data_IF_011072210149
#
_entry.id   IF_011072210149
#
_cell.length_a   1.000
_cell.length_b   1.000
_cell.length_c   1.000
_cell.angle_alpha   90.00
_cell.angle_beta   90.00
_cell.angle_gamma   90.00
#
_symmetry.space_group_name_H-M   'P 1'
#
loop_
_entity.id
_entity.type
_entity.pdbx_description
1 polymer ?
#
# COMPACT_ATOMS: atom_id res chain seq x y z
N UNK A 1 87.13 19.31 -38.59
CA UNK A 1 85.69 19.69 -38.81
C UNK A 1 85.14 18.82 -37.25
N UNK A 2 84.26 19.80 -36.88
CA UNK A 2 83.57 19.41 -35.63
C UNK A 2 82.22 18.75 -35.53
N UNK A 3 81.51 17.71 -35.63
CA UNK A 3 80.08 17.52 -35.93
C UNK A 3 79.58 18.27 -34.46
N UNK A 4 78.43 18.42 -35.00
CA UNK A 4 77.32 19.20 -33.85
C UNK A 4 76.02 18.45 -33.79
N UNK A 5 76.04 17.33 -32.90
CA UNK A 5 74.90 16.58 -32.37
C UNK A 5 73.84 17.37 -32.07
N UNK A 6 72.64 17.86 -32.89
CA UNK A 6 71.59 18.54 -32.48
C UNK A 6 70.65 17.34 -31.86
N UNK A 7 70.92 16.97 -30.25
CA UNK A 7 69.27 16.32 -29.65
C UNK A 7 67.91 17.14 -29.15
N UNK A 8 67.13 16.59 -30.28
CA UNK A 8 65.31 16.92 -29.89
C UNK A 8 65.16 16.31 -28.71
N UNK A 9 64.97 17.35 -27.89
CA UNK A 9 63.76 16.90 -26.65
C UNK A 9 62.63 16.53 -27.15
N UNK A 10 61.98 15.31 -27.24
CA UNK A 10 60.52 15.46 -27.28
C UNK A 10 59.57 15.31 -25.86
N UNK A 11 58.70 16.74 -25.79
CA UNK A 11 58.23 16.60 -24.96
C UNK A 11 57.12 15.80 -24.63
N UNK A 12 56.46 14.79 -23.97
CA UNK A 12 55.44 14.28 -23.87
C UNK A 12 54.15 15.00 -23.35
N UNK A 13 53.57 15.65 -23.83
CA UNK A 13 52.43 16.25 -22.94
C UNK A 13 51.67 14.97 -22.92
N UNK A 14 51.81 14.43 -21.20
CA UNK A 14 50.31 13.54 -20.45
C UNK A 14 49.25 14.59 -20.43
N UNK A 15 48.35 14.22 -21.82
CA UNK A 15 47.01 15.06 -21.63
C UNK A 15 46.16 13.85 -20.58
N UNK A 16 45.83 14.44 -19.36
CA UNK A 16 45.01 13.84 -18.33
C UNK A 16 43.78 13.85 -18.87
N UNK A 17 43.45 12.76 -19.59
CA UNK A 17 42.48 12.04 -19.86
C UNK A 17 41.02 12.06 -18.42
N UNK A 18 40.48 12.69 -18.54
CA UNK A 18 39.53 13.00 -17.09
C UNK A 18 38.78 11.07 -17.16
N UNK A 19 39.38 10.74 -15.99
CA UNK A 19 38.20 9.23 -15.85
C UNK A 19 37.17 9.42 -15.34
N UNK A 20 36.27 9.55 -16.23
CA UNK A 20 34.46 9.65 -15.46
C UNK A 20 34.44 8.52 -14.52
N UNK A 21 34.47 8.78 -13.45
CA UNK A 21 34.26 7.52 -12.33
C UNK A 21 32.68 6.74 -13.15
N UNK A 22 33.08 5.61 -13.55
CA UNK A 22 32.04 4.79 -13.72
C UNK A 22 31.23 4.84 -12.87
N UNK A 23 29.75 5.36 -13.34
CA UNK A 23 28.64 5.08 -12.25
C UNK A 23 27.90 4.20 -11.98
N UNK A 24 27.81 3.78 -10.50
CA UNK A 24 27.36 2.47 -10.20
C UNK A 24 25.84 1.90 -10.63
N UNK A 25 25.25 0.60 -10.09
CA UNK A 25 24.23 0.78 -11.13
C UNK A 25 23.22 -0.12 -9.49
N UNK A 26 22.32 0.84 -9.31
CA UNK A 26 21.58 0.56 -7.84
C UNK A 26 20.39 -0.84 -8.71
N UNK A 27 20.61 -1.57 -7.84
CA UNK A 27 18.92 -2.82 -7.60
C UNK A 27 17.90 -2.37 -7.29
N UNK A 28 16.90 -2.29 -7.75
CA UNK A 28 16.09 -1.63 -7.11
C UNK A 28 14.95 -2.45 -7.54
N UNK A 29 14.43 -3.94 -6.92
CA UNK A 29 12.88 -4.56 -6.67
C UNK A 29 11.99 -3.48 -6.30
N UNK A 30 10.77 -3.63 -7.39
CA UNK A 30 9.32 -3.32 -6.72
C UNK A 30 8.12 -3.51 -7.38
N UNK A 31 7.11 -3.96 -6.93
CA UNK A 31 5.92 -4.40 -7.68
C UNK A 31 5.26 -3.56 -8.18
N UNK A 32 6.01 -1.93 -8.36
CA UNK A 32 5.82 -0.99 -9.27
C UNK A 32 5.88 -0.66 -10.52
N UNK A 33 7.10 -1.19 -10.89
CA UNK A 33 7.40 -1.08 -12.14
C UNK A 33 6.61 -1.05 -13.54
N UNK A 34 5.60 -1.36 -13.32
CA UNK A 34 5.08 -2.07 -14.70
C UNK A 34 3.34 -1.90 -13.99
N UNK A 35 2.71 -0.95 -12.78
CA UNK A 35 2.15 -0.73 -12.70
C UNK A 35 1.08 0.89 -12.68
N UNK A 36 1.10 0.61 -14.14
CA UNK A 36 0.98 1.47 -15.35
C UNK A 36 1.09 3.15 -15.19
N UNK A 37 0.15 4.10 -14.74
CA UNK A 37 0.86 5.24 -14.56
C UNK A 37 1.86 5.62 -13.35
N UNK A 38 1.65 4.35 -12.41
CA UNK A 38 2.72 4.38 -10.77
C UNK A 38 3.86 4.12 -11.71
N UNK A 39 3.86 2.84 -12.67
CA UNK A 39 5.49 2.25 -13.20
C UNK A 39 5.86 3.56 -14.06
N UNK A 40 5.46 4.63 -14.61
CA UNK A 40 5.64 5.48 -15.63
C UNK A 40 6.43 6.63 -14.67
N UNK A 41 5.26 7.02 -13.44
CA UNK A 41 6.14 7.84 -12.14
C UNK A 41 7.64 7.73 -12.07
N UNK A 42 8.15 6.03 -11.98
CA UNK A 42 8.83 5.63 -11.17
C UNK A 42 9.78 5.79 -12.48
N UNK A 43 9.77 5.41 -13.63
CA UNK A 43 10.50 5.47 -14.59
C UNK A 43 11.15 6.74 -14.97
N UNK A 44 10.30 7.68 -14.72
CA UNK A 44 10.69 9.35 -15.52
C UNK A 44 11.76 9.45 -13.85
N UNK A 45 10.95 9.55 -12.68
CA UNK A 45 11.78 10.14 -11.74
C UNK A 45 13.23 9.30 -11.96
N UNK A 46 13.54 8.00 -11.94
CA UNK A 46 14.91 7.20 -12.34
C UNK A 46 15.43 8.06 -12.98
N UNK A 47 15.05 8.32 -14.49
CA UNK A 47 15.52 9.01 -15.28
C UNK A 47 16.10 10.19 -15.37
N UNK A 48 15.57 10.74 -14.55
CA UNK A 48 15.72 12.35 -14.17
C UNK A 48 16.86 12.08 -13.14
N UNK A 49 16.94 11.07 -12.10
CA UNK A 49 18.22 10.58 -11.31
C UNK A 49 19.17 9.98 -12.12
N UNK A 50 19.25 9.19 -12.96
CA UNK A 50 20.51 8.67 -13.75
C UNK A 50 20.75 10.09 -14.74
N UNK A 51 20.21 10.83 -15.37
CA UNK A 51 20.87 11.73 -16.23
C UNK A 51 21.83 12.81 -15.09
N UNK A 52 21.37 13.33 -13.92
CA UNK A 52 21.89 13.88 -12.76
C UNK A 52 23.29 13.32 -12.11
N UNK A 53 22.86 12.13 -11.92
CA UNK A 53 23.88 11.88 -11.07
C UNK A 53 25.08 10.97 -11.99
N UNK A 54 24.87 10.26 -13.34
CA UNK A 54 25.68 9.25 -14.23
C UNK A 54 25.28 7.91 -13.53
N UNK A 55 24.75 7.46 -12.62
CA UNK A 55 24.71 6.18 -12.13
C UNK A 55 23.36 5.48 -13.07
N UNK A 56 23.36 4.05 -12.80
CA UNK A 56 22.17 3.62 -13.57
C UNK A 56 21.06 2.53 -12.76
N UNK A 57 19.94 2.60 -12.65
CA UNK A 57 19.30 1.97 -11.91
C UNK A 57 18.20 0.49 -12.51
N UNK A 58 18.59 -0.61 -12.25
CA UNK A 58 18.72 -1.95 -12.42
C UNK A 58 16.87 -1.98 -11.69
N UNK A 59 15.84 -1.78 -12.67
CA UNK A 59 14.27 -2.03 -12.43
C UNK A 59 14.16 -3.68 -12.62
N UNK A 60 13.91 -3.89 -11.09
CA UNK A 60 13.48 -5.04 -11.76
C UNK A 60 12.17 -5.36 -10.57
N UNK A 61 11.02 -6.00 -12.01
CA UNK A 61 9.71 -5.97 -11.40
C UNK A 61 9.28 -7.91 -10.72
N UNK A 62 8.66 -7.32 -9.83
CA UNK A 62 8.10 -8.46 -9.17
C UNK A 62 6.98 -8.34 -8.64
N UNK A 63 6.44 -9.28 -9.11
CA UNK A 63 4.79 -9.63 -8.80
C UNK A 63 3.91 -9.10 -7.21
N UNK A 64 3.03 -8.08 -7.28
CA UNK A 64 2.80 -7.81 -5.58
C UNK A 64 2.87 -8.53 -4.25
N UNK A 65 1.68 -10.25 -4.85
CA UNK A 65 1.56 -11.11 -4.89
C UNK A 65 2.77 -11.89 -4.16
N UNK A 66 3.64 -11.47 -4.93
CA UNK A 66 5.20 -12.50 -4.54
C UNK A 66 6.42 -11.70 -4.18
N UNK A 67 6.22 -10.05 -3.76
CA UNK A 67 7.30 -9.04 -3.45
C UNK A 67 7.56 -9.56 -2.24
N UNK A 68 7.04 -9.71 -0.92
CA UNK A 68 7.64 -10.50 0.49
C UNK A 68 8.48 -11.71 0.45
N UNK A 69 7.70 -12.50 -0.11
CA UNK A 69 8.67 -14.13 -0.58
C UNK A 69 9.66 -13.81 -1.13
N UNK A 70 9.92 -12.80 -2.29
CA UNK A 70 11.23 -12.91 -3.15
C UNK A 70 11.63 -12.51 -2.27
N UNK A 71 11.94 -10.56 -2.18
CA UNK A 71 13.20 -10.50 -2.00
C UNK A 71 13.07 -10.53 0.04
N UNK A 72 12.78 -11.27 0.82
CA UNK A 72 13.28 -11.69 2.08
C UNK A 72 13.93 -12.80 1.66
N UNK A 73 14.09 -13.83 0.71
CA UNK A 73 14.92 -14.77 0.34
C UNK A 73 15.55 -14.12 -0.94
N UNK A 74 15.83 -13.32 -1.27
CA UNK A 74 16.73 -12.62 -1.89
C UNK A 74 18.07 -12.27 -0.57
N UNK A 75 17.45 -11.41 -0.13
CA UNK A 75 18.18 -10.89 1.03
C UNK A 75 19.00 -11.77 2.27
N UNK A 76 18.37 -12.82 2.50
CA UNK A 76 18.81 -14.25 3.52
C UNK A 76 19.67 -14.56 2.47
N UNK A 77 19.64 -14.92 0.89
CA UNK A 77 20.29 -15.40 0.24
C UNK A 77 21.98 -14.50 -0.62
N UNK A 78 21.78 -13.30 0.24
CA UNK A 78 23.10 -12.85 -0.24
C UNK A 78 22.76 -11.54 -1.31
N UNK A 79 21.81 -11.30 -1.81
CA UNK A 79 21.58 -10.49 -3.20
C UNK A 79 20.53 -9.73 -2.70
N UNK A 80 21.07 -8.05 -1.84
CA UNK A 80 20.95 -7.60 -1.47
C UNK A 80 20.30 -6.48 -2.50
N UNK A 81 19.23 -5.86 -2.23
CA UNK A 81 19.23 -4.24 -2.72
C UNK A 81 19.80 -3.56 -2.76
N UNK A 82 19.71 -2.19 -3.40
CA UNK A 82 20.03 -0.89 -2.69
C UNK A 82 18.93 0.04 -1.98
N UNK A 83 17.93 -0.17 -2.97
CA UNK A 83 16.86 0.64 -2.41
C UNK A 83 15.80 -0.61 -2.89
N UNK A 84 14.45 -0.30 -1.87
CA UNK A 84 12.95 -1.11 -2.33
C UNK A 84 11.69 -0.46 -1.57
N UNK A 85 11.17 -0.48 -2.43
CA UNK A 85 9.63 -0.29 -1.59
C UNK A 85 9.32 -1.67 -0.82
N UNK A 86 8.59 -1.44 0.38
CA UNK A 86 8.38 -2.53 0.70
C UNK A 86 6.41 -2.14 1.27
N UNK A 87 5.69 -2.80 1.78
CA UNK A 87 4.46 -2.69 1.98
C UNK A 87 4.24 -2.26 3.91
N UNK A 88 4.05 -1.61 4.27
CA UNK A 88 3.65 -1.44 5.15
C UNK A 88 3.87 -2.54 6.93
N UNK A 89 3.48 -3.68 6.30
CA UNK A 89 3.38 -4.66 7.03
C UNK A 89 4.50 -5.77 7.05
N UNK A 90 5.69 -5.42 5.98
CA UNK A 90 6.54 -5.42 6.32
C UNK A 90 7.95 -5.04 6.75
N UNK A 91 7.41 -4.37 7.18
CA UNK A 91 8.38 -3.18 8.41
C UNK A 91 9.13 -3.71 9.67
N UNK A 92 8.59 -3.94 10.61
CA UNK A 92 8.56 -4.41 11.86
C UNK A 92 8.91 -5.53 11.55
N UNK A 93 8.91 -6.61 10.88
CA UNK A 93 9.77 -8.00 10.85
C UNK A 93 11.18 -8.27 10.16
N UNK A 94 11.04 -6.59 9.46
CA UNK A 94 12.70 -6.48 8.92
C UNK A 94 13.41 -6.02 9.77
N UNK A 95 12.85 -4.37 10.43
CA UNK A 95 13.39 -4.12 11.29
C UNK A 95 13.95 -5.04 12.23
N UNK A 96 12.93 -5.52 13.26
CA UNK A 96 13.40 -6.53 14.43
C UNK A 96 14.48 -7.87 13.80
N UNK A 97 14.72 -7.86 12.23
CA UNK A 97 15.82 -8.71 12.17
C UNK A 97 17.09 -8.19 11.54
N UNK A 98 16.90 -7.13 11.93
CA UNK A 98 18.05 -5.99 11.62
C UNK A 98 18.78 -6.20 10.14
N UNK A 99 17.95 -6.17 9.05
CA UNK A 99 17.92 -6.40 7.41
C UNK A 99 17.34 -4.81 7.11
N UNK A 100 17.43 -3.68 7.66
CA UNK A 100 16.97 -2.22 7.49
C UNK A 100 18.24 -1.29 7.90
N UNK A 101 18.66 -0.35 6.99
CA UNK A 101 19.45 0.46 7.96
C UNK A 101 19.07 1.53 8.14
N UNK A 102 19.07 1.95 9.20
CA UNK A 102 18.87 3.92 9.65
C UNK A 102 18.57 4.60 8.54
N UNK A 103 17.71 5.66 8.86
CA UNK A 103 17.28 6.84 7.30
C UNK A 103 17.76 8.36 8.01
N UNK A 104 18.38 8.16 9.10
CA UNK A 104 18.20 9.66 9.86
C UNK A 104 19.24 10.80 8.83
N UNK A 105 20.21 9.89 8.28
CA UNK A 105 21.22 10.72 8.12
C UNK A 105 21.32 10.81 6.44
N UNK A 106 20.36 10.05 5.92
CA UNK A 106 19.88 10.23 4.48
C UNK A 106 19.10 11.38 4.80
N UNK A 107 17.78 11.14 5.63
CA UNK A 107 16.69 12.21 5.63
C UNK A 107 17.07 13.95 5.78
N UNK A 108 18.24 13.59 6.51
CA UNK A 108 18.86 15.25 7.23
C UNK A 108 19.71 15.89 6.07
N UNK A 109 20.74 14.96 5.07
CA UNK A 109 21.37 15.01 4.06
C UNK A 109 20.25 15.55 2.85
N UNK A 110 19.76 14.64 2.59
CA UNK A 110 17.80 15.13 1.42
C UNK A 110 17.32 16.59 1.76
N UNK A 111 17.27 16.75 3.19
CA UNK A 111 16.47 18.11 3.37
C UNK A 111 15.32 18.31 3.24
N UNK A 112 14.65 16.51 3.24
CA UNK A 112 13.08 16.01 3.76
C UNK A 112 12.48 16.41 4.22
N UNK A 113 12.92 15.98 5.47
CA UNK A 113 12.60 15.21 6.92
C UNK A 113 11.43 16.50 6.96
N UNK A 114 11.44 17.62 7.47
CA UNK A 114 10.53 18.60 7.78
C UNK A 114 9.29 18.60 6.88
N UNK A 115 8.97 17.62 5.63
CA UNK A 115 8.11 17.50 4.81
C UNK A 115 7.42 15.79 4.85
N UNK A 116 8.25 15.26 5.76
CA UNK A 116 7.75 13.90 5.87
C UNK A 116 6.21 14.29 6.79
N UNK A 117 5.26 13.24 6.56
CA UNK A 117 4.24 13.52 7.24
C UNK A 117 4.42 11.99 8.45
N UNK A 118 3.17 12.46 9.41
CA UNK A 118 2.93 11.79 10.27
C UNK A 118 3.25 10.26 10.42
N UNK A 119 2.68 9.66 8.83
CA UNK A 119 2.93 7.86 8.80
C UNK A 119 4.69 7.99 8.57
N UNK A 120 5.68 8.48 8.61
CA UNK A 120 6.69 8.01 8.92
C UNK A 120 6.88 7.42 10.63
N UNK A 121 6.36 7.93 11.70
CA UNK A 121 6.13 7.37 12.40
C UNK A 121 6.31 5.36 12.71
N UNK A 122 5.53 5.19 11.81
CA UNK A 122 5.09 3.87 11.59
C UNK A 122 6.64 3.14 10.82
N UNK A 123 7.95 3.52 10.86
CA UNK A 123 8.94 3.11 10.52
C UNK A 123 10.02 3.74 11.50
N UNK A 124 9.15 4.08 12.68
CA UNK A 124 10.56 4.65 13.80
C UNK A 124 10.01 3.35 15.10
N UNK A 125 11.51 3.18 15.38
CA UNK A 125 12.35 1.87 16.31
C UNK A 125 13.13 3.17 17.19
N UNK A 126 13.05 3.08 18.45
CA UNK A 126 13.98 3.35 19.15
C UNK A 126 14.69 4.65 18.96
N UNK A 127 13.97 5.61 18.58
CA UNK A 127 14.82 6.85 17.89
C UNK A 127 15.18 7.18 16.71
N UNK A 128 15.50 5.83 15.87
CA UNK A 128 16.16 5.41 14.50
C UNK A 128 14.54 5.51 13.63
N UNK A 129 14.98 6.26 12.45
CA UNK A 129 13.83 5.82 11.53
C UNK A 129 14.27 4.66 10.34
N UNK A 130 13.61 3.66 9.67
CA UNK A 130 13.74 2.73 9.29
C UNK A 130 13.06 2.72 7.67
N UNK A 131 12.44 3.80 7.47
CA UNK A 131 11.82 4.00 6.21
C UNK A 131 11.13 5.12 6.31
N UNK A 132 10.76 5.79 4.84
CA UNK A 132 10.16 7.00 4.31
C UNK A 132 8.63 6.62 3.67
N UNK A 133 7.70 6.91 3.75
CA UNK A 133 6.45 6.72 3.19
C UNK A 133 6.78 7.08 1.65
N UNK A 134 6.58 6.27 0.96
CA UNK A 134 5.83 6.49 -0.61
C UNK A 134 4.72 7.31 -0.73
N UNK A 135 3.57 6.34 -0.30
CA UNK A 135 2.06 6.68 -0.13
C UNK A 135 1.90 5.77 1.14
N UNK A 136 0.91 6.79 2.00
CA UNK A 136 -0.29 6.19 3.02
C UNK A 136 -1.26 6.59 3.00
N UNK A 137 -2.45 5.94 2.66
CA UNK A 137 -3.88 6.42 2.14
C UNK A 137 -4.84 6.12 3.13
N UNK A 138 -5.97 6.60 3.66
CA UNK A 138 -6.96 5.16 4.20
C UNK A 138 -7.60 4.50 3.29
N UNK A 139 -8.84 3.54 3.66
CA UNK A 139 -9.43 2.80 2.69
C UNK A 139 -11.04 3.51 3.18
N UNK A 140 -11.40 3.90 2.15
CA UNK A 140 -12.39 4.58 1.92
C UNK A 140 -13.57 3.30 1.36
N UNK A 141 -15.19 4.14 1.24
CA UNK A 141 -15.72 3.43 0.86
C UNK A 141 -16.13 4.35 -1.24
N UNK A 142 -15.70 3.46 -1.62
CA UNK A 142 -15.58 3.88 -3.38
C UNK A 142 -16.78 4.11 -3.51
N UNK A 143 -17.33 4.05 -4.55
CA UNK A 143 -18.60 4.53 -5.02
C UNK A 143 -18.54 4.87 -6.34
N UNK A 144 -19.69 3.77 -7.20
CA UNK A 144 -20.46 4.35 -8.44
C UNK A 144 -21.54 5.00 -8.75
N UNK A 145 -21.64 5.99 -8.21
CA UNK A 145 -22.70 6.67 -8.23
C UNK A 145 -24.19 6.65 -9.08
N UNK A 146 -23.62 6.33 -9.98
CA UNK A 146 -24.37 5.97 -11.43
C UNK A 146 -24.79 4.55 -10.96
N UNK A 147 -24.32 3.58 -10.78
CA UNK A 147 -25.18 2.34 -10.62
C UNK A 147 -26.18 2.43 -9.39
N UNK A 148 -25.37 2.84 -8.14
CA UNK A 148 -26.88 3.45 -7.18
C UNK A 148 -27.46 4.24 -7.36
N UNK A 149 -27.46 5.39 -8.57
CA UNK A 149 -28.78 6.09 -8.94
C UNK A 149 -29.30 5.27 -9.88
N UNK A 150 -29.24 4.35 -10.40
CA UNK A 150 -29.99 3.18 -11.63
C UNK A 150 -30.70 2.17 -10.91
N UNK A 151 -30.33 1.56 -9.26
CA UNK A 151 -31.03 1.34 -8.66
C UNK A 151 -31.98 1.89 -7.73
N UNK A 152 -31.91 3.14 -7.69
CA UNK A 152 -32.94 4.18 -6.90
C UNK A 152 -32.89 4.61 -5.38
N UNK A 153 -30.91 4.52 -5.70
CA UNK A 153 -30.29 5.28 -4.22
C UNK A 153 -30.09 6.38 -4.53
N UNK A 154 -30.11 7.71 -3.85
CA UNK A 154 -30.18 9.14 -4.29
C UNK A 154 -28.67 9.49 -3.03
N UNK A 155 -29.22 8.65 -1.71
CA UNK A 155 -28.23 9.08 -0.88
C UNK A 155 -27.02 8.28 -0.46
N UNK A 156 -26.25 8.47 -0.19
CA UNK A 156 -24.49 7.60 -0.04
C UNK A 156 -25.44 6.75 1.39
N UNK A 157 -25.44 5.49 1.46
CA UNK A 157 -25.21 4.39 2.68
C UNK A 157 -24.31 5.09 3.48
N UNK A 158 -24.81 5.14 4.87
CA UNK A 158 -23.85 5.73 6.33
C UNK A 158 -24.13 4.46 7.10
N UNK A 159 -24.67 3.32 6.99
CA UNK A 159 -24.67 2.24 8.05
C UNK A 159 -24.53 0.99 7.62
N UNK A 160 -24.45 0.10 8.05
CA UNK A 160 -24.27 -1.22 7.61
C UNK A 160 -25.68 -1.36 6.76
N UNK A 161 -26.67 -1.21 7.53
CA UNK A 161 -28.19 -1.62 7.05
C UNK A 161 -28.64 -0.86 5.95
N UNK A 162 -28.34 0.15 5.96
CA UNK A 162 -28.38 1.35 4.32
C UNK A 162 -27.29 0.55 3.56
N UNK A 163 -26.05 0.29 3.51
CA UNK A 163 -25.25 -0.35 2.59
C UNK A 163 -25.58 -1.53 2.18
N UNK A 164 -26.38 -2.49 3.47
CA UNK A 164 -27.33 -3.62 2.88
C UNK A 164 -28.83 -3.45 1.95
N UNK A 165 -29.47 -2.31 2.23
CA UNK A 165 -30.40 -2.54 1.34
C UNK A 165 -30.20 -1.74 -0.13
N UNK A 166 -29.14 -0.63 0.24
CA UNK A 166 -28.22 -0.43 -1.08
C UNK A 166 -28.01 -1.63 -1.81
N UNK A 167 -27.43 -2.44 -1.34
CA UNK A 167 -27.32 -3.65 -2.05
C UNK A 167 -27.89 -4.52 -2.69
N UNK A 168 -29.06 -5.27 -1.62
CA UNK A 168 -30.35 -5.15 -2.15
C UNK A 168 -31.33 -5.03 -3.44
N UNK A 169 -31.11 -3.31 -3.45
CA UNK A 169 -31.54 -2.80 -4.39
C UNK A 169 -30.59 -2.96 -5.83
N UNK A 170 -29.61 -2.85 -5.90
CA UNK A 170 -28.58 -3.05 -6.95
C UNK A 170 -28.64 -4.41 -7.60
N UNK A 171 -28.83 -5.24 -6.89
CA UNK A 171 -28.95 -6.87 -7.20
C UNK A 171 -30.22 -6.75 -7.76
N UNK A 172 -31.18 -6.29 -7.37
CA UNK A 172 -32.90 -6.65 -8.23
C UNK A 172 -33.13 -5.64 -9.42
N UNK A 173 -32.15 -4.58 -9.16
CA UNK A 173 -32.62 -3.61 -10.44
C UNK A 173 -31.88 -3.58 -11.90
N UNK A 174 -30.44 -3.68 -11.38
CA UNK A 174 -29.75 -4.10 -12.18
C UNK A 174 -28.63 -4.90 -12.86
N UNK A 175 -29.27 -5.86 -11.60
CA UNK A 175 -28.17 -7.44 -11.38
C UNK A 175 -26.62 -7.59 -11.22
N UNK A 176 -26.53 -6.07 -11.15
CA UNK A 176 -25.10 -5.90 -10.11
C UNK A 176 -24.94 -6.34 -9.27
N UNK A 177 -23.72 -6.10 -8.42
CA UNK A 177 -23.25 -6.49 -7.11
C UNK A 177 -23.28 -5.18 -6.14
N UNK A 178 -23.88 -4.76 -5.11
CA UNK A 178 -23.59 -3.82 -4.54
C UNK A 178 -22.08 -3.86 -3.51
N UNK A 179 -21.92 -4.44 -2.92
CA UNK A 179 -20.63 -4.62 -2.80
C UNK A 179 -19.67 -5.78 -2.77
N UNK A 180 -18.25 -5.38 -3.30
CA UNK A 180 -17.12 -6.15 -3.66
C UNK A 180 -15.98 -5.84 -2.72
N UNK A 181 -15.24 -7.36 -2.66
CA UNK A 181 -13.67 -7.32 -1.52
C UNK A 181 -13.52 -8.61 -1.66
N UNK A 182 -12.07 -8.87 -1.84
CA UNK A 182 -10.47 -9.59 -1.76
C UNK A 182 -11.79 -10.89 -1.44
N UNK A 183 -11.97 -11.87 -1.47
CA UNK A 183 -12.01 -12.98 -0.48
C UNK A 183 -11.55 -14.46 -1.37
N UNK A 184 -10.94 -14.61 -2.11
CA UNK A 184 -10.21 -15.50 -2.44
C UNK A 184 -9.12 -16.05 -1.35
N UNK A 185 -8.97 -17.34 -0.66
CA UNK A 185 -7.89 -17.89 0.26
C UNK A 185 -6.69 -17.91 -0.45
N UNK A 186 -6.92 -18.10 -1.56
CA UNK A 186 -5.43 -17.96 -2.35
C UNK A 186 -4.38 -16.60 -2.33
N UNK A 187 -5.25 -15.79 -1.99
CA UNK A 187 -4.68 -14.38 -1.84
C UNK A 187 -5.05 -14.10 0.44
N UNK A 188 -4.21 -14.59 0.67
CA UNK A 188 -4.49 -14.55 2.52
C UNK A 188 -4.71 -12.97 2.93
N UNK A 189 -3.88 -11.82 2.16
CA UNK A 189 -3.36 -10.87 2.46
C UNK A 189 -4.76 -9.76 2.42
N UNK A 190 -5.31 -9.72 1.04
CA UNK A 190 -6.38 -9.11 0.65
C UNK A 190 -7.59 -9.42 1.38
N UNK A 191 -7.38 -11.21 2.07
CA UNK A 191 -8.97 -11.57 2.93
C UNK A 191 -8.75 -10.74 4.46
N UNK A 192 -7.68 -10.88 4.81
CA UNK A 192 -7.40 -10.29 5.81
C UNK A 192 -7.61 -9.00 6.49
N UNK A 193 -6.71 -8.26 4.98
CA UNK A 193 -6.89 -6.66 5.12
C UNK A 193 -8.52 -6.37 5.28
N UNK A 194 -8.97 -6.87 4.00
CA UNK A 194 -10.48 -6.54 3.51
C UNK A 194 -11.62 -7.35 5.17
N UNK A 195 -11.29 -8.56 5.84
CA UNK A 195 -12.11 -8.51 7.15
C UNK A 195 -11.81 -7.26 7.95
N UNK A 196 -10.33 -6.81 8.36
CA UNK A 196 -10.08 -5.80 9.08
C UNK A 196 -10.89 -4.65 8.95
N UNK A 197 -10.71 -4.41 7.85
CA UNK A 197 -11.87 -3.07 7.47
C UNK A 197 -12.94 -2.90 8.05
N UNK A 198 -13.58 -4.21 8.16
CA UNK A 198 -15.22 -4.08 8.74
C UNK A 198 -14.82 -4.45 10.39
N UNK A 199 -13.75 -5.47 10.84
CA UNK A 199 -13.79 -5.41 12.51
C UNK A 199 -13.23 -3.87 12.77
N UNK A 200 -12.42 -3.17 12.02
CA UNK A 200 -12.49 -1.90 12.58
C UNK A 200 -13.35 -0.95 12.51
N UNK A 201 -14.15 -0.98 11.40
CA UNK A 201 -15.45 -0.41 11.39
C UNK A 201 -16.25 -0.39 12.73
N UNK A 202 -16.66 -1.75 13.15
CA UNK A 202 -17.17 -2.29 14.41
C UNK A 202 -16.34 -1.68 15.62
N UNK A 203 -15.28 -1.09 15.47
CA UNK A 203 -15.15 -0.92 16.71
C UNK A 203 -13.79 -1.77 17.84
N UNK A 204 -13.94 -2.77 16.73
CA UNK A 204 -12.57 -3.66 17.37
C UNK A 204 -11.54 -4.08 16.45
N UNK A 205 -10.78 -4.99 16.95
CA UNK A 205 -9.69 -5.39 16.42
C UNK A 205 -9.31 -6.79 16.79
N UNK A 206 -8.33 -7.78 16.15
CA UNK A 206 -7.97 -8.91 15.97
C UNK A 206 -7.34 -9.33 17.54
N UNK A 207 -6.96 -8.40 18.04
CA UNK A 207 -6.04 -8.30 18.56
C UNK A 207 -5.55 -6.98 19.81
N UNK A 208 -4.97 -6.51 20.61
CA UNK A 208 -4.80 -5.82 21.31
C UNK A 208 -3.14 -5.31 21.29
N UNK A 209 -2.76 -4.35 21.60
CA UNK A 209 -1.34 -4.01 21.84
C UNK A 209 -0.64 -4.32 22.81
N UNK A 210 -1.09 -4.89 23.68
CA UNK A 210 -0.39 -5.76 24.57
C UNK A 210 -0.67 -7.41 24.71
N UNK A 211 -0.81 -7.34 23.27
CA UNK A 211 -1.16 -9.07 23.03
C UNK A 211 -2.34 -9.61 23.24
N UNK A 212 -3.53 -8.80 23.82
CA UNK A 212 -4.31 -9.83 24.42
C UNK A 212 -5.15 -10.11 22.72
N UNK A 213 -5.78 -11.68 22.66
CA UNK A 213 -6.78 -11.29 21.75
C UNK A 213 -7.54 -11.47 22.37
N UNK A 214 -8.51 -10.62 20.91
CA UNK A 214 -10.13 -10.56 20.77
C UNK A 214 -10.61 -10.65 19.67
N UNK A 215 -9.81 -12.03 19.20
CA UNK A 215 -10.65 -12.69 17.96
C UNK A 215 -12.63 -13.15 17.82
N UNK A 216 -13.09 -13.44 19.17
CA UNK A 216 -14.15 -13.57 19.54
C UNK A 216 -14.94 -12.87 20.19
N UNK A 217 -14.18 -11.21 20.02
CA UNK A 217 -14.87 -9.91 20.48
C UNK A 217 -16.91 -9.77 19.47
N UNK A 218 -17.81 -9.50 20.58
CA UNK A 218 -19.19 -9.89 19.85
C UNK A 218 -19.08 -8.96 18.51
N UNK A 219 -18.24 -7.61 18.25
CA UNK A 219 -18.00 -7.07 17.35
C UNK A 219 -17.81 -7.55 16.28
N UNK A 220 -16.61 -8.20 16.66
CA UNK A 220 -16.03 -9.15 15.39
C UNK A 220 -17.10 -10.25 15.00
N UNK A 221 -17.91 -10.59 15.74
CA UNK A 221 -18.61 -11.89 15.31
C UNK A 221 -20.19 -10.77 14.45
N UNK A 222 -20.57 -9.88 15.14
CA UNK A 222 -21.38 -8.84 13.92
C UNK A 222 -20.86 -8.81 12.71
N UNK A 223 -19.05 -8.14 12.31
CA UNK A 223 -18.82 -7.77 11.76
C UNK A 223 -18.44 -8.44 10.62
N UNK A 224 -18.19 -9.62 10.99
CA UNK A 224 -18.13 -11.02 10.08
C UNK A 224 -19.29 -11.37 9.29
N UNK A 225 -20.59 -11.50 10.23
CA UNK A 225 -21.74 -11.98 10.23
C UNK A 225 -22.20 -11.30 8.89
N UNK A 226 -22.18 -9.85 8.94
CA UNK A 226 -22.46 -9.01 7.95
C UNK A 226 -21.58 -9.45 6.41
N UNK A 227 -20.56 -9.74 6.39
CA UNK A 227 -19.65 -10.20 5.19
C UNK A 227 -20.12 -11.40 5.13
N UNK A 228 -20.49 -12.40 5.88
CA UNK A 228 -20.77 -13.48 5.65
C UNK A 228 -22.61 -13.18 4.95
N UNK A 229 -23.14 -12.80 5.22
CA UNK A 229 -24.88 -12.54 4.87
C UNK A 229 -24.37 -11.78 3.11
N UNK A 230 -23.22 -10.70 2.79
CA UNK A 230 -23.46 -10.37 1.63
C UNK A 230 -23.07 -11.60 0.91
N UNK A 231 -22.42 -12.46 1.10
CA UNK A 231 -21.80 -13.54 0.21
C UNK A 231 -22.94 -14.76 0.45
N UNK A 232 -23.67 -14.98 1.45
CA UNK A 232 -24.80 -15.85 1.14
C UNK A 232 -26.32 -15.47 0.65
N UNK A 233 -26.20 -14.31 0.34
CA UNK A 233 -27.20 -13.78 0.00
C UNK A 233 -26.70 -13.20 -1.85
N UNK A 234 -25.67 -13.46 -2.16
CA UNK A 234 -24.94 -13.04 -3.62
C UNK A 234 -25.09 -11.60 -3.48
N UNK A 235 -24.93 -10.82 -2.43
CA UNK A 235 -24.77 -9.55 -2.96
C UNK A 235 -23.41 -8.89 -3.21
N UNK A 236 -22.37 -9.81 -2.86
CA UNK A 236 -21.37 -9.64 -3.01
C UNK A 236 -20.85 -10.91 -3.74
N UNK A 237 -19.69 -10.78 -4.75
CA UNK A 237 -19.47 -12.17 -5.31
C UNK A 237 -18.07 -12.79 -4.80
N UNK A 238 -18.54 -14.05 -4.91
CA UNK A 238 -17.60 -15.10 -4.25
C UNK A 238 -16.35 -15.41 -5.00
N UNK A 239 -15.25 -16.39 -3.80
CA UNK A 239 -13.94 -16.06 -4.27
C UNK A 239 -13.14 -15.33 -5.75
N UNK A 240 -13.47 -14.54 -5.32
CA UNK A 240 -12.93 -13.04 -6.27
C UNK A 240 -11.50 -12.62 -5.31
N UNK A 241 -10.46 -12.54 -6.23
CA UNK A 241 -9.43 -12.19 -5.53
C UNK A 241 -9.65 -10.59 -5.71
N UNK A 242 -8.77 -9.41 -5.08
CA UNK A 242 -8.76 -8.05 -5.41
C UNK A 242 -8.90 -7.66 -6.57
N UNK A 243 -7.79 -7.70 -7.65
CA UNK A 243 -7.76 -7.30 -8.89
C UNK A 243 -9.27 -8.15 -9.51
N UNK A 244 -9.74 -8.82 -9.55
CA UNK A 244 -11.18 -9.08 -10.35
C UNK A 244 -11.88 -8.32 -9.83
N UNK A 245 -12.10 -7.85 -8.22
CA UNK A 245 -13.18 -7.44 -8.04
C UNK A 245 -12.90 -5.85 -8.45
N UNK A 246 -11.95 -5.35 -8.57
CA UNK A 246 -11.59 -4.18 -9.14
C UNK A 246 -12.24 -3.92 -10.49
N UNK A 247 -11.73 -4.91 -11.24
CA UNK A 247 -11.98 -5.27 -12.84
C UNK A 247 -13.95 -5.00 -12.96
N UNK A 248 -14.48 -5.68 -12.02
CA UNK A 248 -15.87 -5.81 -12.17
C UNK A 248 -16.61 -4.66 -11.53
N UNK A 249 -15.54 -3.66 -10.77
CA UNK A 249 -15.85 -2.66 -10.28
C UNK A 249 -16.14 -1.06 -11.95
N UNK A 250 -14.66 -1.57 -12.55
CA UNK A 250 -14.63 -1.00 -13.90
C UNK A 250 -15.35 -1.15 -14.78
N UNK A 251 -16.26 -2.63 -14.53
CA UNK A 251 -17.06 -3.00 -15.49
C UNK A 251 -18.23 -1.89 -15.24
N UNK A 252 -18.31 -1.43 -14.54
CA UNK A 252 -19.88 -0.62 -13.49
C UNK A 252 -20.66 -1.78 -12.67
N UNK A 253 -20.43 -3.26 -13.08
CA UNK A 253 -21.31 -4.27 -11.64
C UNK A 253 -20.89 -3.65 -10.59
N UNK A 254 -20.34 -3.41 -9.83
CA UNK A 254 -20.06 -3.20 -8.36
C UNK A 254 -20.27 -1.92 -7.77
N UNK A 255 -21.37 -1.47 -6.86
CA UNK A 255 -21.95 -0.21 -6.74
C UNK A 255 -20.87 0.33 -5.34
N UNK A 256 -20.26 -0.66 -4.43
CA UNK A 256 -19.51 0.13 -3.45
C UNK A 256 -18.00 -1.17 -3.47
N UNK A 257 -16.63 0.04 -3.26
CA UNK A 257 -15.95 -1.40 -2.81
C UNK A 257 -14.96 -0.68 -1.16
N UNK A 258 -14.41 -1.18 -0.10
CA UNK A 258 -13.80 -0.37 0.57
C UNK A 258 -12.45 -0.68 0.31
N UNK A 259 -12.03 0.35 -0.72
CA UNK A 259 -10.62 0.50 -0.85
C UNK A 259 -9.83 1.92 -1.19
N UNK A 260 -8.62 2.23 -1.28
CA UNK A 260 -7.81 2.87 -1.26
C UNK A 260 -7.87 3.77 -2.44
N UNK A 261 -7.37 4.91 -2.58
CA UNK A 261 -7.06 5.90 -4.03
C UNK A 261 -6.15 4.91 -4.55
N UNK A 262 -5.65 4.56 -5.27
CA UNK A 262 -4.61 3.83 -5.95
C UNK A 262 -6.17 2.89 -7.28
N UNK A 263 -7.27 2.84 -6.79
CA UNK A 263 -8.46 1.98 -7.59
C UNK A 263 -8.78 3.84 -8.56
N UNK A 264 -8.72 5.05 -8.19
CA UNK A 264 -8.96 5.96 -8.74
C UNK A 264 -7.93 6.32 -10.11
N UNK A 265 -6.64 5.89 -9.03
CA UNK A 265 -5.83 5.68 -10.54
C UNK A 265 -5.82 5.03 -11.71
N UNK A 266 -6.34 3.71 -11.46
CA UNK A 266 -7.02 2.41 -12.38
C UNK A 266 -7.69 3.24 -13.28
N UNK A 267 -9.49 3.89 -12.55
CA UNK A 267 -10.54 4.38 -13.16
C UNK A 267 -10.03 5.12 -14.01
N UNK A 268 -9.10 6.06 -13.66
CA UNK A 268 -8.47 7.15 -14.91
C UNK A 268 -7.87 6.48 -15.63
N UNK A 269 -7.15 5.87 -15.52
CA UNK A 269 -6.21 5.21 -16.71
C UNK A 269 -6.89 3.89 -17.46
N UNK A 270 -7.97 3.67 -17.22
CA UNK A 270 -8.52 2.65 -17.54
C UNK A 270 -9.97 2.89 -18.63
N UNK A 271 -10.81 3.45 -17.65
CA UNK A 271 -12.07 3.96 -17.72
C UNK A 271 -12.48 5.49 -17.44
N UNK A 272 -11.54 6.37 -17.92
CA UNK A 272 -11.72 8.19 -17.82
C UNK A 272 -13.03 8.70 -17.66
N UNK A 273 -14.02 8.10 -18.34
CA UNK A 273 -15.12 8.47 -18.73
C UNK A 273 -16.23 8.26 -17.22
N UNK A 274 -15.52 7.04 -16.48
CA UNK A 274 -16.06 6.79 -15.25
C UNK A 274 -16.17 7.87 -13.68
N UNK A 275 -15.38 8.95 -14.06
CA UNK A 275 -14.20 9.67 -13.07
C UNK A 275 -15.35 10.76 -12.16
N UNK A 276 -16.28 11.46 -13.37
CA UNK A 276 -17.25 11.92 -12.92
C UNK A 276 -18.61 11.33 -12.39
N UNK A 277 -18.82 10.19 -11.83
CA UNK A 277 -20.03 9.26 -11.38
C UNK A 277 -18.99 8.20 -10.17
N UNK A 278 -17.41 8.64 -9.96
CA UNK A 278 -17.00 7.90 -8.77
C UNK A 278 -16.81 8.84 -7.79
N UNK A 279 -16.90 8.55 -6.62
CA UNK A 279 -16.69 9.64 -5.35
C UNK A 279 -16.10 8.43 -4.26
N UNK A 280 -15.99 9.62 -2.87
CA UNK A 280 -14.77 8.60 -2.15
C UNK A 280 -15.82 9.30 -0.54
N UNK A 281 -16.41 8.53 0.16
CA UNK A 281 -17.48 8.67 1.09
C UNK A 281 -17.25 7.45 2.11
N UNK A 282 -17.41 7.78 3.41
CA UNK A 282 -17.14 7.42 5.05
C UNK A 282 -17.39 5.39 4.88
N UNK A 283 -16.80 4.81 5.28
CA UNK A 283 -17.21 3.86 5.10
C UNK A 283 -18.56 3.55 6.17
N UNK A 284 -19.62 2.88 5.53
CA UNK A 284 -20.57 2.75 6.09
C UNK A 284 -21.03 1.63 7.06
N UNK A 285 -19.83 1.84 8.20
CA UNK A 285 -20.03 1.50 9.64
C UNK A 285 -20.14 1.60 10.67
N UNK A 286 -20.61 1.02 11.88
CA UNK A 286 -20.82 2.54 13.27
C UNK A 286 -19.46 3.09 13.35
N UNK A 287 -18.29 3.03 13.67
CA UNK A 287 -17.27 4.03 14.26
C UNK A 287 -16.80 4.87 12.60
N UNK A 288 -16.87 4.48 11.20
CA UNK A 288 -16.53 5.15 10.40
C UNK A 288 -14.44 4.84 9.73
N UNK A 289 -14.61 3.91 10.95
CA UNK A 289 -12.92 3.69 10.74
C UNK A 289 -12.65 3.34 9.81
N UNK A 290 -11.58 3.57 9.39
CA UNK A 290 -10.90 3.27 8.08
C UNK A 290 -9.08 2.95 8.26
N UNK A 291 -9.53 1.47 7.97
CA UNK A 291 -7.46 1.28 7.94
C UNK A 291 -6.82 2.44 6.75
N UNK A 292 -5.39 2.16 7.03
CA UNK A 292 -4.74 3.05 6.75
C UNK A 292 -3.41 2.21 6.08
N UNK A 293 -2.95 2.04 4.66
CA UNK A 293 -2.07 1.32 4.58
C UNK A 293 -1.38 2.03 3.36
N UNK A 294 -0.47 1.71 3.22
CA UNK A 294 0.71 2.22 1.60
C UNK A 294 1.94 1.00 1.80
N UNK A 295 2.62 2.42 1.08
CA UNK A 295 4.17 1.80 0.83
C UNK A 295 4.92 2.74 1.26
N UNK A 296 6.36 2.55 1.60
CA UNK A 296 7.51 2.53 2.10
C UNK A 296 8.98 2.34 1.50
N UNK A 297 9.62 3.69 1.20
CA UNK A 297 11.17 3.13 0.79
C UNK A 297 11.99 2.66 2.03
N UNK A 298 12.97 1.90 1.94
CA UNK A 298 13.83 1.43 2.72
C UNK A 298 14.88 0.95 1.76
N UNK A 299 16.20 1.18 2.65
CA UNK A 299 17.48 0.98 2.38
C UNK A 299 17.82 -0.50 3.38
N UNK A 300 17.94 -1.66 2.75
CA UNK A 300 18.51 -2.80 3.15
C UNK A 300 20.03 -2.08 3.97
N UNK A 301 20.05 -2.64 5.30
CA UNK A 301 21.38 -2.72 6.06
C UNK A 301 22.75 -3.20 5.77
N UNK A 302 22.70 -3.98 4.63
CA UNK A 302 23.82 -4.34 3.73
C UNK A 302 23.63 -4.10 2.00
N UNK A 303 22.92 -2.92 1.80
CA UNK A 303 23.24 -2.30 0.34
C UNK A 303 24.76 -2.02 0.22
N UNK A 304 24.65 -2.19 -1.28
CA UNK A 304 26.23 -2.06 -1.87
C UNK A 304 26.37 -0.45 -1.98
N UNK A 305 26.06 -0.11 -2.34
CA UNK A 305 25.75 1.62 -2.61
C UNK A 305 24.36 2.46 -1.63
N UNK A 306 24.90 2.36 -0.54
CA UNK A 306 24.18 3.11 0.40
C UNK A 306 24.13 4.45 0.17
N UNK A 307 24.99 5.50 -0.30
CA UNK A 307 24.73 6.66 -0.57
C UNK A 307 24.19 6.98 -1.85
N UNK A 308 24.13 6.52 -2.98
CA UNK A 308 23.59 6.73 -3.95
C UNK A 308 22.20 5.82 -3.94
N UNK A 309 21.66 5.07 -2.79
CA UNK A 309 20.13 4.73 -2.79
C UNK A 309 20.08 5.64 -2.13
N UNK A 310 20.06 6.61 -0.73
CA UNK A 310 20.02 7.85 -0.52
C UNK A 310 19.53 9.05 -1.14
N UNK A 311 20.43 9.18 -2.42
CA UNK A 311 20.44 10.19 -3.74
C UNK A 311 19.43 10.16 -4.55
N UNK A 312 19.33 8.60 -4.96
CA UNK A 312 17.82 8.17 -5.82
C UNK A 312 16.18 8.39 -4.89
N UNK A 313 16.59 8.21 -3.46
CA UNK A 313 15.40 8.16 -2.22
C UNK A 313 15.26 9.59 -2.53
N UNK A 314 16.27 10.64 -2.09
CA UNK A 314 15.66 11.93 -2.41
C UNK A 314 14.96 12.68 -3.58
N UNK A 315 15.81 12.22 -4.61
CA UNK A 315 14.63 12.60 -5.91
C UNK A 315 13.28 12.14 -5.80
N UNK A 316 12.97 10.71 -5.83
CA UNK A 316 11.49 10.41 -5.16
C UNK A 316 11.00 11.08 -4.51
N UNK A 317 11.60 12.33 -3.62
CA UNK A 317 10.76 12.74 -2.38
C UNK A 317 11.04 14.11 -2.87
N UNK A 318 11.68 14.83 -3.93
CA UNK A 318 11.22 16.30 -4.12
C UNK A 318 10.03 16.55 -4.38
N UNK A 319 9.75 18.33 -4.00
CA UNK A 319 8.58 18.41 -3.76
C UNK A 319 7.55 18.11 -5.67
N UNK A 320 8.37 18.08 -6.47
CA UNK A 320 7.81 18.29 -7.89
C UNK A 320 7.18 16.88 -7.79
N UNK A 321 8.14 15.19 -7.47
CA UNK A 321 7.99 14.48 -8.19
C UNK A 321 6.55 14.53 -7.13
N UNK A 322 6.77 15.08 -5.80
CA UNK A 322 5.34 13.97 -4.95
C UNK A 322 4.47 15.01 -5.07
N UNK A 323 4.28 16.43 -5.69
CA UNK A 323 2.85 16.71 -6.26
C UNK A 323 2.34 16.12 -7.66
N UNK A 324 3.85 15.43 -8.64
CA UNK A 324 3.14 14.77 -9.79
C UNK A 324 2.04 13.04 -9.09
N UNK A 325 2.83 13.12 -7.70
CA UNK A 325 2.47 11.52 -7.19
C UNK A 325 1.05 11.69 -6.73
N UNK A 326 0.50 12.76 -6.25
CA UNK A 326 -0.57 13.33 -5.84
C UNK A 326 -1.70 13.86 -7.32
N UNK A 327 -0.99 14.61 -7.81
CA UNK A 327 -1.96 14.99 -9.08
C UNK A 327 -2.20 14.05 -10.33
N UNK A 328 -0.81 13.51 -11.02
CA UNK A 328 -0.98 12.39 -11.79
C UNK A 328 -1.42 10.99 -11.38
N UNK A 329 -1.36 10.64 -10.15
CA UNK A 329 -2.20 8.87 -9.57
C UNK A 329 -3.31 9.49 -8.60
N UNK A 330 -3.58 10.41 -8.19
CA UNK A 330 -4.54 10.50 -7.12
C UNK A 330 -4.03 10.01 -6.04
N UNK A 331 -3.41 9.88 -5.59
CA UNK A 331 -2.66 9.00 -4.70
C UNK A 331 -2.06 10.16 -3.30
N UNK A 332 -2.33 10.17 -1.95
CA UNK A 332 -1.84 10.54 -0.95
C UNK A 332 -0.36 10.31 -0.79
N UNK A 333 0.44 11.39 -1.01
CA UNK A 333 2.79 11.43 -1.19
C UNK A 333 2.53 10.86 0.26
N UNK A 334 3.81 10.64 0.54
CA UNK A 334 4.27 10.47 1.64
C UNK A 334 4.64 11.88 2.33
N UNK A 335 5.39 12.99 1.66
CA UNK A 335 6.05 13.98 2.13
C UNK A 335 3.90 15.40 1.98
N UNK A 336 4.53 16.17 2.49
CA UNK A 336 3.72 17.44 2.60
C UNK A 336 3.73 17.62 0.79
N UNK A 337 3.19 17.84 -0.41
CA UNK A 337 2.99 18.39 -1.48
C UNK A 337 1.94 19.44 -1.50
N UNK A 338 1.92 20.59 -1.94
CA UNK A 338 1.03 21.32 -2.02
C UNK A 338 0.29 20.94 -3.98
N UNK A 339 -0.73 20.58 -3.48
CA UNK A 339 -1.62 20.18 -5.34
C UNK A 339 -2.10 22.06 -5.62
N UNK A 340 -1.91 21.94 -7.23
CA UNK A 340 -2.47 22.87 -7.75
C UNK A 340 -4.27 23.36 -7.50
N UNK A 341 -4.50 24.49 -7.53
CA UNK A 341 -5.66 25.05 -7.56
C UNK A 341 -6.93 24.63 -8.42
N UNK A 342 -6.32 24.40 -9.77
CA UNK A 342 -6.93 23.32 -10.38
C UNK A 342 -7.45 22.40 -10.76
N UNK A 343 -6.05 21.51 -10.10
CA UNK A 343 -5.99 20.01 -9.43
C UNK A 343 -7.46 20.43 -8.30
N UNK A 344 -7.71 20.80 -7.18
CA UNK A 344 -8.59 20.50 -6.76
C UNK A 344 -9.79 20.81 -6.56
N UNK A 345 -9.73 21.77 -7.93
CA UNK A 345 -11.29 22.47 -8.72
C UNK A 345 -11.90 21.19 -9.05
N UNK A 346 -11.02 20.36 -10.02
CA UNK A 346 -11.43 19.32 -10.60
C UNK A 346 -11.80 17.60 -9.92
N UNK A 347 -10.63 17.66 -8.57
CA UNK A 347 -10.64 16.67 -7.94
C UNK A 347 -11.20 17.04 -5.91
N UNK A 348 -12.16 17.64 -5.95
CA UNK A 348 -12.80 17.65 -4.45
C UNK A 348 -12.97 16.50 -3.71
N UNK A 349 -12.99 15.50 -4.15
CA UNK A 349 -13.00 13.73 -3.31
C UNK A 349 -11.48 14.40 -2.48
N UNK A 350 -10.56 14.64 -2.99
CA UNK A 350 -9.17 14.23 -2.16
C UNK A 350 -8.89 15.17 -1.15
N UNK A 351 -10.38 16.46 -1.00
CA UNK A 351 -10.50 17.06 0.09
C UNK A 351 -10.97 15.76 1.05
N UNK A 352 -12.33 15.70 0.51
CA UNK A 352 -13.08 14.48 1.49
C UNK A 352 -12.19 12.97 2.17
N UNK A 353 -11.37 13.07 1.39
CA UNK A 353 -10.37 11.82 1.84
C UNK A 353 -9.56 12.03 2.73
N UNK A 354 -8.71 12.95 2.76
CA UNK A 354 -7.93 13.99 3.94
C UNK A 354 -8.53 14.22 4.97
N UNK A 355 -10.18 14.62 5.23
CA UNK A 355 -11.14 15.09 5.80
C UNK A 355 -11.46 13.51 6.77
N UNK A 356 -11.61 12.64 6.13
CA UNK A 356 -11.73 11.20 6.41
C UNK A 356 -10.59 10.56 7.52
N UNK A 357 -9.33 10.62 6.67
CA UNK A 357 -8.38 9.99 7.22
C UNK A 357 -7.79 11.32 8.66
N UNK A 358 -8.74 12.24 9.00
CA UNK A 358 -8.07 13.13 10.14
C UNK A 358 -9.70 12.59 11.13
N UNK A 359 -10.67 12.54 10.73
CA UNK A 359 -11.68 12.19 11.49
C UNK A 359 -11.59 10.76 11.87
N UNK A 360 -11.63 9.95 11.34
CA UNK A 360 -11.85 8.28 11.50
C UNK A 360 -10.67 7.60 11.05
N UNK A 361 -9.80 8.15 12.33
CA UNK A 361 -8.34 7.47 12.24
C UNK A 361 -8.91 5.95 12.33
N UNK A 362 -7.75 5.26 11.38
CA UNK A 362 -8.10 3.46 11.60
C UNK A 362 -6.45 3.22 12.13
N UNK A 363 -6.87 1.80 12.18
CA UNK A 363 -5.42 1.22 12.23
C UNK A 363 -4.44 0.77 11.48
N UNK A 364 -3.36 0.27 11.35
CA UNK A 364 -2.58 -0.75 10.16
C UNK A 364 -3.38 -1.73 10.01
N UNK A 365 -4.12 -2.00 8.49
CA UNK A 365 -4.53 -3.00 8.12
C UNK A 365 -3.79 -4.14 8.00
N UNK A 366 -2.35 -3.68 8.05
CA UNK A 366 -2.20 -5.16 7.57
C UNK A 366 -1.84 -6.11 8.39
N UNK A 367 -1.22 -5.35 9.49
CA UNK A 367 -0.93 -6.28 11.03
C UNK A 367 -1.54 -5.82 12.33
N UNK A 368 -1.51 -7.31 12.96
CA UNK A 368 -2.57 -7.65 14.38
C UNK A 368 -1.66 -6.52 14.98
N UNK A 369 -2.07 -5.70 16.08
CA UNK A 369 -1.76 -5.02 17.50
C UNK A 369 -1.06 -6.08 18.35
N UNK A 370 -0.21 -5.79 18.59
CA UNK A 370 0.64 -6.71 19.23
C UNK A 370 1.46 -7.51 19.13
N UNK A 371 1.15 -8.18 17.65
CA UNK A 371 1.92 -9.32 16.94
C UNK A 371 2.68 -8.88 15.63
N UNK A 372 3.29 -7.55 15.43
CA UNK A 372 3.91 -6.96 14.29
C UNK A 372 4.56 -7.86 13.58
N UNK A 373 5.35 -8.70 14.64
CA UNK A 373 6.56 -9.64 14.32
C UNK A 373 6.02 -10.52 13.20
N UNK A 374 5.47 -11.14 13.75
CA UNK A 374 4.47 -12.56 13.97
C UNK A 374 3.02 -12.60 12.78
N UNK A 375 3.07 -11.54 12.45
CA UNK A 375 1.92 -10.79 11.26
C UNK A 375 1.45 -12.10 10.36
N UNK A 376 2.47 -12.63 9.58
CA UNK A 376 2.33 -13.11 8.48
C UNK A 376 1.02 -14.92 9.40
N UNK A 377 2.18 -14.98 10.21
CA UNK A 377 1.24 -15.92 11.04
C UNK A 377 -0.17 -15.92 11.24
N UNK A 378 -0.08 -14.87 12.35
CA UNK A 378 -1.49 -14.56 12.19
C UNK A 378 -2.64 -14.50 11.45
N UNK A 379 -2.06 -14.11 10.37
CA UNK A 379 -2.91 -13.45 9.31
C UNK A 379 -3.51 -14.57 9.25
N UNK A 380 -2.65 -15.69 8.53
CA UNK A 380 -2.88 -17.05 8.08
C UNK A 380 -4.18 -17.76 8.64
N UNK A 381 -3.81 -17.61 10.22
CA UNK A 381 -4.60 -18.55 11.11
C UNK A 381 -6.29 -17.43 11.06
N UNK A 382 -6.26 -15.82 10.77
CA UNK A 382 -7.37 -15.36 10.72
C UNK A 382 -8.20 -16.04 9.35
N UNK A 383 -7.37 -15.73 8.18
CA UNK A 383 -8.12 -16.22 7.11
C UNK A 383 -8.19 -17.96 6.67
N UNK A 384 -7.55 -18.58 7.61
CA UNK A 384 -8.31 -20.28 7.48
C UNK A 384 -9.11 -20.51 8.26
N UNK A 385 -9.40 -19.38 9.35
CA UNK A 385 -10.97 -19.33 9.86
C UNK A 385 -11.95 -18.91 9.34
N UNK A 386 -11.55 -17.99 9.02
CA UNK A 386 -12.58 -17.36 7.97
C UNK A 386 -12.89 -18.25 6.54
N UNK A 387 -12.29 -18.76 5.82
CA UNK A 387 -12.28 -20.11 5.11
C UNK A 387 -13.84 -20.65 5.41
N UNK A 388 -13.09 -21.38 6.27
CA UNK A 388 -14.23 -22.63 7.85
C UNK A 388 -15.91 -21.33 7.36
N UNK A 389 -16.01 -20.22 7.96
CA UNK A 389 -16.99 -19.69 8.05
C UNK A 389 -18.03 -19.19 6.59
N UNK A 390 -16.78 -18.51 5.76
CA UNK A 390 -17.63 -18.02 4.82
C UNK A 390 -17.73 -19.37 3.45
N UNK A 391 -17.23 -20.66 3.71
CA UNK A 391 -17.53 -21.79 2.85
C UNK A 391 -18.92 -22.78 3.70
N UNK A 392 -19.07 -22.30 4.58
CA UNK A 392 -20.31 -22.25 5.54
C UNK A 392 -19.93 -24.03 6.57
N UNK A 393 -18.79 -24.31 6.31
CA UNK A 393 -18.51 -25.42 7.23
C UNK A 393 -18.72 -25.31 8.90
N UNK A 394 -18.39 -23.84 9.78
CA UNK A 394 -19.14 -23.54 10.70
C UNK A 394 -19.50 -22.27 10.62
N UNK A 395 -20.41 -21.98 11.97
CA UNK A 395 -20.98 -20.58 12.18
C UNK A 395 -20.18 -19.60 12.44
N UNK A 396 -20.37 -17.99 12.37
CA UNK A 396 -19.23 -17.44 12.52
C UNK A 396 -18.83 -17.32 14.13
N UNK A 397 -20.13 -17.75 14.94
CA UNK A 397 -19.61 -17.59 16.71
C UNK A 397 -18.48 -18.94 16.66
N UNK A 398 -18.91 -19.83 16.27
CA UNK A 398 -18.48 -20.96 16.45
C UNK A 398 -16.97 -21.01 15.69
N UNK A 399 -16.75 -20.38 14.41
CA UNK A 399 -15.29 -20.19 13.81
C UNK A 399 -14.66 -19.08 14.50
N UNK A 400 -15.20 -18.04 14.86
CA UNK A 400 -14.22 -16.93 15.68
C UNK A 400 -13.83 -17.59 17.65
N UNK A 401 -14.82 -18.28 17.79
CA UNK A 401 -14.34 -18.92 19.34
C UNK A 401 -13.12 -19.91 18.90
N UNK A 402 -12.82 -20.61 18.09
CA UNK A 402 -12.15 -21.58 17.56
C UNK A 402 -10.62 -20.74 17.44
N UNK A 403 -11.01 -19.96 16.74
CA UNK A 403 -9.50 -18.63 16.29
C UNK A 403 -9.27 -18.32 17.71
N UNK A 404 -10.17 -17.63 18.23
CA UNK A 404 -10.15 -17.11 19.64
C UNK A 404 -9.06 -17.71 20.57
N UNK A 405 -9.52 -19.15 20.79
CA UNK A 405 -8.40 -20.15 21.12
C UNK A 405 -7.13 -20.55 20.95
N UNK A 406 -7.22 -21.09 18.81
CA UNK A 406 -6.17 -20.87 18.41
C UNK A 406 -5.07 -20.11 18.87
N UNK A 407 -5.14 -18.86 18.70
CA UNK A 407 -4.23 -17.37 18.87
C UNK A 407 -4.14 -17.33 20.29
N UNK A 408 -4.46 -17.87 20.54
CA UNK A 408 -4.08 -17.81 22.57
C UNK A 408 -3.10 -18.94 22.43
N UNK A 409 -3.15 -20.38 22.54
CA UNK A 409 -2.69 -21.12 22.56
C UNK A 409 -1.40 -20.88 21.64
N UNK A 410 -1.40 -20.34 20.51
CA UNK A 410 -0.02 -19.81 19.70
C UNK A 410 0.51 -18.69 20.13
N UNK A 411 0.01 -18.00 20.74
CA UNK A 411 0.17 -16.75 21.76
C UNK A 411 1.37 -17.16 22.65
N UNK A 412 0.99 -18.11 23.19
CA UNK A 412 1.45 -18.42 24.91
C UNK A 412 2.84 -19.25 24.51
N UNK A 413 2.94 -19.69 23.07
CA UNK A 413 4.47 -20.08 22.47
C UNK A 413 5.44 -19.40 22.01
N UNK A 414 4.92 -18.13 21.99
CA UNK A 414 5.86 -16.94 21.46
C UNK A 414 7.24 -16.39 22.56
#
# INVERSE_FOLDING_TARGET
MKNLILSATTAFLLGSVPVYAQGVTLNVPSWMWEEGQVGEWFKRNTADYEAASGNNVSQTQIPAADFEKVVITQIAGGAVPDLMTVFTSMLPPMINAGTLAPLDECIAEGGFGDRLLKSVDFAKVDGATYGVPLTMSPWSAVVNRKLLTEAGIEEMPRTVEELYAAAVAVKEKTGGYGYAFGNDMAAPLHVYINSMQWVLGFGSDWSQPDGTITANDPRNIEAISWLKRFLDEGLAPIGLGIIQARDLFLDGQVAIMFEGPWLMTQVQGEKPEMMADIDFEVVPTPTHAAITGGAFFVIPAKAANPDQACDLLTTYLEEEAQRRWLEDLLQIPGTTAEPSAEFLEENAWVGNMAEIAAQYPGGIGYAPPGYLIEAGEFRQMVVDSLSEIFSGRTSVEEGLNGLQTKLENWSATL
#
